data_IF_501990976957
#
_entry.id   IF_501990976957
#
_cell.length_a   1.000
_cell.length_b   1.000
_cell.length_c   1.000
_cell.angle_alpha   90.00
_cell.angle_beta   90.00
_cell.angle_gamma   90.00
#
_symmetry.space_group_name_H-M   'P 1'
#
loop_
_entity.id
_entity.type
_entity.pdbx_description
1 polymer ?
#
# COMPACT_ATOMS: atom_id res chain seq x y z
N UNK A 1 -15.67 9.68 -16.17
CA UNK A 1 -16.43 8.49 -16.58
C UNK A 1 -17.66 8.14 -15.90
N UNK A 2 -17.59 7.89 -14.86
CA UNK A 2 -18.99 7.76 -13.87
C UNK A 2 -20.02 8.47 -14.06
N UNK A 3 -19.84 9.76 -13.98
CA UNK A 3 -20.74 10.95 -13.96
C UNK A 3 -21.07 11.29 -15.32
N UNK A 4 -20.79 10.87 -16.67
CA UNK A 4 -20.91 10.53 -17.41
C UNK A 4 -21.84 9.81 -18.30
N UNK A 5 -21.99 8.62 -17.61
CA UNK A 5 -23.20 7.76 -17.85
C UNK A 5 -24.14 7.43 -17.02
N UNK A 6 -24.20 7.92 -15.98
CA UNK A 6 -25.80 7.80 -14.91
C UNK A 6 -26.61 8.42 -14.84
N UNK A 7 -27.86 7.70 -14.67
CA UNK A 7 -29.20 8.89 -14.27
C UNK A 7 -29.06 8.55 -12.67
N UNK A 8 -29.26 10.18 -12.55
CA UNK A 8 -29.52 10.45 -11.38
C UNK A 8 -28.32 10.02 -10.20
N UNK A 9 -28.52 11.20 -9.26
CA UNK A 9 -27.08 11.41 -8.26
C UNK A 9 -26.90 10.36 -7.55
N UNK A 10 -27.94 9.67 -7.05
CA UNK A 10 -28.40 8.56 -6.09
C UNK A 10 -27.29 7.17 -6.70
N UNK A 11 -27.42 7.02 -7.98
CA UNK A 11 -27.13 5.84 -8.97
C UNK A 11 -25.45 5.94 -9.01
N UNK A 12 -24.89 7.38 -9.03
CA UNK A 12 -23.69 7.11 -8.95
C UNK A 12 -23.17 7.32 -7.26
N UNK A 13 -23.62 7.56 -6.50
CA UNK A 13 -22.82 7.45 -5.11
C UNK A 13 -22.75 5.70 -5.12
N UNK A 14 -24.33 5.08 -4.92
CA UNK A 14 -23.81 4.03 -5.09
C UNK A 14 -23.12 2.92 -5.42
N UNK A 15 -22.96 3.37 -6.95
CA UNK A 15 -22.31 2.80 -8.31
C UNK A 15 -20.59 2.80 -7.23
N UNK A 16 -20.42 4.24 -7.26
CA UNK A 16 -18.71 4.22 -6.90
C UNK A 16 -18.58 3.82 -5.53
N UNK A 17 -19.48 3.38 -4.51
CA UNK A 17 -19.70 2.42 -3.07
C UNK A 17 -19.37 1.52 -3.46
N UNK A 18 -20.47 0.81 -4.45
CA UNK A 18 -19.83 -0.70 -4.50
C UNK A 18 -18.96 -0.90 -5.09
N UNK A 19 -18.06 -0.13 -6.49
CA UNK A 19 -16.95 -0.35 -7.04
C UNK A 19 -15.79 -0.13 -6.03
N UNK A 20 -15.68 0.56 -4.74
CA UNK A 20 -14.83 1.26 -3.67
C UNK A 20 -14.75 -0.41 -3.25
N UNK A 21 -16.24 -0.49 -2.57
CA UNK A 21 -16.08 -1.69 -1.76
C UNK A 21 -15.18 -3.08 -2.16
N UNK A 22 -16.02 -3.54 -3.76
CA UNK A 22 -14.99 -4.63 -4.21
C UNK A 22 -13.65 -4.11 -4.33
N UNK A 23 -13.32 -3.58 -4.72
CA UNK A 23 -11.60 -2.57 -4.69
C UNK A 23 -11.21 -3.24 -3.09
N UNK A 24 -11.80 -2.95 -2.00
CA UNK A 24 -11.24 -3.07 -0.74
C UNK A 24 -11.40 -4.65 0.02
N UNK A 25 -12.24 -5.61 -0.72
CA UNK A 25 -12.60 -6.93 -0.90
C UNK A 25 -11.16 -7.55 -1.31
N UNK A 26 -11.05 -7.48 -2.74
CA UNK A 26 -10.51 -7.87 -3.63
C UNK A 26 -9.07 -7.29 -2.55
N UNK A 27 -8.75 -5.65 -2.33
CA UNK A 27 -7.02 -5.86 -1.89
C UNK A 27 -7.08 -6.44 -0.71
N UNK A 28 -8.31 -6.88 0.72
CA UNK A 28 -7.80 -7.56 1.49
C UNK A 28 -7.94 -9.03 1.34
N UNK A 29 -8.02 -9.42 0.22
CA UNK A 29 -7.66 -11.09 0.31
C UNK A 29 -6.10 -10.56 0.03
N UNK A 30 -5.57 -10.52 -0.76
CA UNK A 30 -3.83 -10.22 -1.16
C UNK A 30 -3.40 -9.92 0.27
N UNK A 31 -3.91 -9.68 1.25
CA UNK A 31 -2.99 -10.29 2.62
C UNK A 31 -2.86 -11.34 3.00
N UNK A 32 -3.73 -11.99 2.93
CA UNK A 32 -3.62 -13.77 2.79
C UNK A 32 -3.06 -14.08 1.91
N UNK A 33 -2.83 -14.13 0.60
CA UNK A 33 -1.58 -14.44 0.08
C UNK A 33 -0.55 -13.92 0.48
N UNK A 34 -0.24 -12.35 0.57
CA UNK A 34 1.27 -12.18 0.93
C UNK A 34 0.92 -12.88 2.71
N UNK A 35 0.72 -13.01 3.23
CA UNK A 35 1.11 -13.92 4.65
C UNK A 35 1.53 -14.91 3.81
N UNK A 36 1.15 -16.19 3.17
CA UNK A 36 1.46 -17.32 3.02
C UNK A 36 2.95 -17.22 2.17
N UNK A 37 2.76 -16.20 1.46
CA UNK A 37 4.01 -15.78 0.46
C UNK A 37 4.97 -15.16 1.50
N UNK A 38 5.49 -14.65 2.49
CA UNK A 38 6.01 -14.11 3.38
C UNK A 38 6.86 -15.30 4.15
N UNK A 39 5.77 -16.41 4.66
CA UNK A 39 6.17 -17.68 5.17
C UNK A 39 7.34 -18.51 4.29
N UNK A 40 7.31 -18.43 2.98
CA UNK A 40 7.52 -18.99 1.90
C UNK A 40 8.88 -18.31 1.48
N UNK A 41 8.45 -17.04 1.40
CA UNK A 41 9.70 -16.17 0.36
C UNK A 41 10.93 -15.18 0.78
N UNK A 42 10.12 -15.25 2.56
CA UNK A 42 10.61 -13.91 3.08
C UNK A 42 10.05 -12.82 2.74
N UNK A 43 10.48 -12.28 3.94
CA UNK A 43 9.98 -10.32 4.36
C UNK A 43 10.40 -9.87 2.67
N UNK A 44 12.06 -9.79 2.47
CA UNK A 44 12.57 -9.21 1.57
C UNK A 44 12.12 -8.90 -0.20
N UNK A 45 11.88 -10.36 -0.58
CA UNK A 45 11.44 -10.62 -2.06
C UNK A 45 10.25 -10.19 -1.86
N UNK A 46 9.13 -10.72 -0.74
CA UNK A 46 7.60 -10.13 -1.44
C UNK A 46 7.43 -8.69 -1.00
N UNK A 47 8.66 -8.09 -0.07
CA UNK A 47 8.66 -7.08 -0.24
C UNK A 47 8.69 -5.89 -1.91
N UNK A 48 9.84 -6.11 -1.83
CA UNK A 48 10.43 -6.11 -3.34
C UNK A 48 9.40 -6.15 -4.69
N UNK A 49 8.55 -7.72 -4.87
CA UNK A 49 8.07 -7.64 -5.68
C UNK A 49 6.25 -6.71 -4.97
N UNK A 50 6.27 -6.59 -4.18
CA UNK A 50 4.50 -5.83 -3.77
C UNK A 50 5.12 -4.34 -4.44
N UNK A 51 6.37 -3.98 -4.15
CA UNK A 51 6.82 -2.36 -4.41
C UNK A 51 6.84 -2.29 -6.27
N UNK A 52 7.14 -3.39 -6.41
CA UNK A 52 7.52 -3.55 -7.97
C UNK A 52 6.12 -3.17 -8.81
N UNK A 53 5.08 -4.27 -8.12
CA UNK A 53 3.92 -3.84 -8.06
C UNK A 53 3.26 -2.78 -8.29
N UNK A 54 3.73 -2.03 -7.11
CA UNK A 54 3.22 -0.62 -7.40
C UNK A 54 3.90 0.75 -8.18
N UNK A 55 4.88 0.25 -8.49
CA UNK A 55 5.64 1.22 -9.48
C UNK A 55 5.00 1.09 -10.50
N UNK A 56 4.87 0.04 -11.57
CA UNK A 56 3.83 -0.26 -12.46
C UNK A 56 2.83 0.45 -12.79
N UNK A 57 2.06 -0.29 -11.55
CA UNK A 57 0.26 0.21 -12.25
C UNK A 57 0.12 1.79 -11.21
N UNK A 58 1.11 2.66 -10.38
CA UNK A 58 1.43 3.76 -10.44
C UNK A 58 1.99 4.69 -11.54
N UNK A 59 2.28 3.84 -12.37
CA UNK A 59 3.29 4.42 -13.84
C UNK A 59 2.45 4.52 -14.77
N UNK A 60 1.70 3.23 -14.57
CA UNK A 60 0.28 3.38 -15.27
C UNK A 60 -0.98 4.33 -15.63
N UNK A 61 -1.06 4.65 -14.50
CA UNK A 61 -2.45 5.57 -14.37
C UNK A 61 -2.77 6.78 -14.77
N UNK A 62 -1.33 7.40 -15.27
CA UNK A 62 -1.79 8.85 -15.77
C UNK A 62 -1.91 8.52 -17.20
N UNK A 63 -3.38 9.60 -17.55
CA UNK A 63 -3.66 9.50 -18.75
C UNK A 63 -5.22 8.25 -19.08
N UNK A 64 -5.28 7.83 -18.02
CA UNK A 64 -6.29 6.55 -18.47
C UNK A 64 -7.71 7.27 -17.48
N UNK A 65 -8.45 7.31 -18.18
CA UNK A 65 -10.07 7.32 -18.42
C UNK A 65 -11.29 6.91 -18.08
N UNK A 66 -10.73 5.34 -18.84
CA UNK A 66 -11.61 4.35 -18.73
C UNK A 66 -11.94 3.54 -18.09
N UNK A 67 -12.46 2.27 -18.29
CA UNK A 67 -12.48 0.77 -17.44
C UNK A 67 -11.17 0.40 -16.79
N UNK A 68 -10.37 0.53 -17.65
CA UNK A 68 -8.67 0.31 -17.66
C UNK A 68 -8.17 0.88 -16.31
N UNK A 69 -8.82 2.42 -16.33
CA UNK A 69 -8.50 3.09 -14.79
C UNK A 69 -8.75 2.28 -12.95
N UNK A 70 -10.16 1.74 -13.21
CA UNK A 70 -10.47 0.47 -12.68
C UNK A 70 -9.59 -0.45 -12.26
N UNK A 71 -9.15 -1.24 -13.16
CA UNK A 71 -8.40 -2.45 -13.05
C UNK A 71 -6.58 -1.90 -12.93
N UNK A 72 -6.30 -0.96 -13.40
CA UNK A 72 -5.07 -0.63 -12.65
C UNK A 72 -4.92 -0.36 -11.26
N UNK A 73 -6.34 0.57 -10.68
CA UNK A 73 -6.61 0.91 -9.43
C UNK A 73 -6.38 -0.68 -8.49
N UNK A 74 -6.76 -1.50 -9.15
CA UNK A 74 -7.03 -3.15 -7.84
C UNK A 74 -5.83 -3.54 -7.74
N UNK A 75 -4.88 -3.17 -8.87
CA UNK A 75 -3.66 -3.70 -9.00
C UNK A 75 -2.43 -2.94 -8.23
N UNK A 76 -2.85 -1.31 -8.11
CA UNK A 76 -1.50 -0.95 -6.86
C UNK A 76 -2.29 -1.19 -5.54
N UNK A 77 -3.82 -0.96 -5.57
CA UNK A 77 -4.48 -1.56 -3.77
C UNK A 77 -3.74 -2.64 -3.93
N UNK A 78 -3.57 -3.59 -4.52
CA UNK A 78 -2.89 -5.28 -4.12
C UNK A 78 -1.98 -4.81 -3.58
N UNK A 79 -0.90 -3.95 -4.13
CA UNK A 79 0.34 -3.50 -3.38
C UNK A 79 0.58 -3.36 -2.26
N UNK A 80 -0.85 -2.28 -2.45
CA UNK A 80 -0.42 -1.14 -0.90
C UNK A 80 -1.19 -2.10 0.17
N UNK A 81 -2.00 -3.15 0.03
CA UNK A 81 -2.62 -3.87 0.96
C UNK A 81 -1.54 -5.02 1.04
N UNK A 82 -1.14 -5.26 0.59
CA UNK A 82 0.10 -6.24 0.97
C UNK A 82 1.15 -5.68 1.75
N UNK A 83 1.42 -4.49 1.53
CA UNK A 83 2.69 -3.97 2.38
C UNK A 83 2.61 -4.26 3.64
N UNK A 84 0.97 -4.00 4.12
CA UNK A 84 0.62 -4.30 5.53
C UNK A 84 0.95 -5.25 6.96
N UNK A 85 0.66 -6.68 6.33
CA UNK A 85 1.28 -7.79 6.71
C UNK A 85 2.86 -7.95 6.46
N UNK A 86 3.65 -7.13 5.82
CA UNK A 86 4.90 -7.50 5.48
C UNK A 86 5.31 -6.12 6.56
N UNK A 87 5.08 -5.38 6.59
CA UNK A 87 5.90 -4.63 7.70
C UNK A 87 5.00 -5.13 8.99
N UNK A 88 4.54 -5.84 9.44
CA UNK A 88 3.96 -6.28 11.20
C UNK A 88 4.82 -7.45 11.03
N UNK A 89 4.93 -8.07 10.35
CA UNK A 89 5.74 -9.58 10.00
C UNK A 89 6.96 -8.92 10.39
N UNK A 90 7.77 -7.80 10.17
CA UNK A 90 8.88 -7.79 10.28
C UNK A 90 9.17 -6.69 11.84
N UNK A 91 8.20 -6.21 12.04
CA UNK A 91 8.28 -5.63 13.75
C UNK A 91 7.66 -7.12 14.55
N UNK A 92 7.37 -8.15 13.77
CA UNK A 92 6.89 -9.19 14.61
C UNK A 92 8.08 -9.88 14.81
N UNK A 93 8.91 -10.14 13.99
CA UNK A 93 10.42 -10.67 14.13
C UNK A 93 11.68 -9.64 14.20
N UNK A 94 11.47 -8.64 14.39
CA UNK A 94 12.61 -7.90 15.08
C UNK A 94 12.01 -7.51 16.98
N UNK A 95 11.27 -7.44 17.11
CA UNK A 95 10.60 -7.12 18.50
C UNK A 95 10.56 -8.31 19.50
N UNK A 96 10.98 -8.23 20.12
CA UNK A 96 10.83 -9.23 21.40
C UNK A 96 10.79 -8.85 22.62
N UNK A 97 10.78 -9.73 23.77
CA UNK A 97 9.76 -9.62 25.36
C UNK A 97 8.93 -7.88 25.37
N UNK A 98 8.97 -7.35 26.27
CA UNK A 98 8.01 -6.63 27.22
C UNK A 98 8.46 -5.18 25.94
N UNK A 99 9.09 -4.80 25.20
CA UNK A 99 9.09 -3.92 24.39
C UNK A 99 8.47 -4.26 23.17
N UNK A 100 7.53 -4.89 22.88
CA UNK A 100 7.08 -5.54 21.40
C UNK A 100 5.54 -4.32 21.23
N UNK A 101 5.26 -4.11 22.61
CA UNK A 101 3.62 -3.52 22.37
C UNK A 101 4.11 -2.21 22.07
N UNK A 102 5.22 -1.50 22.96
CA UNK A 102 5.84 0.04 22.92
C UNK A 102 6.08 0.23 21.21
N UNK A 103 6.76 -0.68 20.47
CA UNK A 103 7.52 -0.55 19.35
C UNK A 103 6.12 -0.67 18.59
N UNK A 104 5.13 -1.38 18.31
CA UNK A 104 3.89 -1.69 17.97
C UNK A 104 3.34 0.16 17.79
N UNK A 105 3.35 0.85 19.46
CA UNK A 105 2.62 2.00 19.80
C UNK A 105 3.12 3.14 18.63
N UNK A 106 4.41 3.11 18.88
CA UNK A 106 5.11 3.69 18.46
C UNK A 106 4.88 4.04 16.73
N UNK A 107 5.05 2.82 16.28
CA UNK A 107 4.94 2.77 15.12
C UNK A 107 3.61 2.93 14.28
N UNK A 108 2.60 2.55 14.95
CA UNK A 108 0.88 3.29 14.78
C UNK A 108 0.97 4.50 14.76
N UNK A 109 1.52 5.08 15.67
CA UNK A 109 1.63 6.58 16.22
C UNK A 109 2.23 7.31 15.18
N UNK A 110 3.48 6.98 14.44
CA UNK A 110 3.87 7.43 13.14
C UNK A 110 3.25 7.18 11.94
N UNK A 111 2.36 5.87 12.23
CA UNK A 111 1.96 5.31 10.73
C UNK A 111 0.92 6.31 10.33
N UNK A 112 0.04 6.46 11.80
CA UNK A 112 -0.98 7.46 11.45
C UNK A 112 -0.52 8.82 11.29
N UNK A 113 0.14 9.21 12.10
CA UNK A 113 0.57 10.70 11.70
C UNK A 113 1.04 11.08 9.98
N UNK A 114 2.11 10.24 9.53
CA UNK A 114 2.20 10.13 7.97
C UNK A 114 0.96 10.34 6.94
N UNK A 115 -0.09 9.59 7.56
CA UNK A 115 -1.00 9.09 7.05
C UNK A 115 -2.07 10.45 6.80
N UNK A 116 -2.31 11.08 8.09
CA UNK A 116 -3.05 12.48 8.56
C UNK A 116 -2.25 13.59 7.12
N UNK A 117 -0.78 13.88 7.53
CA UNK A 117 -0.09 14.60 6.77
C UNK A 117 -0.52 14.54 5.43
N UNK A 118 -0.47 12.87 4.99
CA UNK A 118 -0.04 12.55 3.42
C UNK A 118 -1.64 13.51 2.70
N UNK A 119 -2.96 13.53 3.29
CA UNK A 119 -4.21 14.22 2.99
C UNK A 119 -4.03 15.36 2.20
N UNK A 120 -3.61 16.10 3.29
CA UNK A 120 -3.33 17.81 2.66
C UNK A 120 -2.66 18.06 1.47
N UNK A 121 -1.19 16.99 1.39
CA UNK A 121 -0.70 16.72 0.57
C UNK A 121 -1.14 16.70 -1.00
N UNK A 122 -1.86 15.39 -1.02
CA UNK A 122 -2.25 14.76 -1.93
C UNK A 122 -3.23 15.84 -2.92
N UNK A 123 -4.62 16.15 -1.40
CA UNK A 123 -5.12 17.21 -2.02
C UNK A 123 -4.35 18.58 -2.67
N UNK A 124 -3.32 18.96 -1.89
CA UNK A 124 -2.49 20.22 -2.70
C UNK A 124 -1.85 20.06 -3.86
N UNK A 125 -1.55 18.65 -3.79
CA UNK A 125 -1.13 18.45 -5.41
C UNK A 125 -1.76 18.20 -6.69
N UNK A 126 -3.04 17.39 -5.92
CA UNK A 126 -3.99 17.47 -6.91
C UNK A 126 -4.89 18.62 -7.41
N UNK A 127 -5.04 19.56 -6.56
CA UNK A 127 -5.39 20.62 -6.95
C UNK A 127 -5.10 21.68 -7.88
N UNK A 128 -3.10 21.80 -7.61
CA UNK A 128 -2.14 22.44 -8.65
C UNK A 128 -1.56 22.07 -9.36
N UNK A 129 -1.69 20.54 -9.58
CA UNK A 129 -0.85 20.01 -10.44
C UNK A 129 -1.82 18.67 -11.57
N UNK A 130 -2.48 18.37 -11.17
CA UNK A 130 -3.56 17.18 -11.31
C UNK A 130 -3.40 15.95 -11.29
N UNK A 131 -4.27 14.84 -11.53
CA UNK A 131 -3.92 13.50 -10.98
C UNK A 131 -3.04 12.48 -12.14
N UNK A 132 -2.26 13.01 -13.04
CA UNK A 132 -1.16 12.46 -13.66
C UNK A 132 0.23 12.94 -12.52
N UNK A 133 0.38 13.87 -11.84
CA UNK A 133 0.99 14.63 -11.13
C UNK A 133 1.52 14.08 -10.27
N UNK A 134 0.10 13.43 -9.51
CA UNK A 134 -0.24 12.78 -8.24
C UNK A 134 0.37 11.98 -8.59
N UNK A 135 -0.08 10.93 -9.35
CA UNK A 135 0.22 9.48 -9.46
C UNK A 135 1.78 8.99 -10.07
N UNK A 136 2.24 9.80 -10.29
CA UNK A 136 3.94 10.03 -11.21
C UNK A 136 4.75 9.99 -9.58
N UNK A 137 4.50 11.01 -9.04
CA UNK A 137 5.12 11.43 -7.41
C UNK A 137 4.62 9.71 -6.67
N UNK A 138 4.05 9.42 -6.87
CA UNK A 138 3.45 8.36 -6.10
C UNK A 138 3.82 6.66 -6.58
N UNK A 139 4.50 6.92 -7.69
CA UNK A 139 5.33 6.16 -8.47
C UNK A 139 6.81 6.33 -7.96
N UNK A 140 7.11 7.48 -7.79
CA UNK A 140 8.37 8.06 -7.17
C UNK A 140 9.12 7.39 -5.98
N UNK A 141 8.10 7.54 -5.32
CA UNK A 141 8.00 7.32 -3.97
C UNK A 141 7.52 5.18 -3.66
N UNK A 142 7.03 4.95 -4.38
CA UNK A 142 7.59 3.46 -4.06
C UNK A 142 8.01 2.90 -4.88
N UNK A 143 9.26 3.80 -5.82
CA UNK A 143 10.60 3.14 -6.60
C UNK A 143 11.67 3.47 -5.27
N UNK A 144 11.63 4.74 -4.49
CA UNK A 144 12.28 4.70 -3.22
C UNK A 144 11.98 3.25 -1.96
N UNK A 145 10.52 3.39 -1.98
CA UNK A 145 11.24 1.99 -1.10
C UNK A 145 11.53 0.77 -1.78
N UNK A 146 11.32 0.92 -3.19
CA UNK A 146 12.02 -0.58 -3.86
C UNK A 146 13.57 -0.68 -3.07
N UNK A 147 13.75 0.85 -3.62
CA UNK A 147 15.46 0.78 -3.95
C UNK A 147 15.51 0.48 -2.06
N UNK A 148 15.38 1.47 -0.86
CA UNK A 148 15.30 0.64 0.23
C UNK A 148 15.50 -0.27 0.71
N UNK A 149 14.42 -1.08 0.28
CA UNK A 149 14.17 -2.47 0.25
C UNK A 149 14.97 -3.34 -0.19
N UNK A 150 15.77 -2.78 -1.69
CA UNK A 150 16.96 -3.54 -2.11
C UNK A 150 18.24 -3.63 -1.24
N UNK A 151 18.32 -2.97 -0.44
CA UNK A 151 19.56 -2.58 0.48
C UNK A 151 19.25 -3.43 1.97
N UNK A 152 18.08 -3.97 2.08
CA UNK A 152 18.16 -4.93 2.84
C UNK A 152 18.69 -5.67 2.90
N UNK A 153 19.24 -6.35 4.29
CA UNK A 153 19.83 -7.44 4.01
C UNK A 153 19.26 -9.02 4.36
N UNK A 154 19.15 -10.01 2.96
CA UNK A 154 18.51 -10.86 2.69
C UNK A 154 18.24 -12.08 4.04
N UNK A 155 18.58 -12.21 5.00
CA UNK A 155 18.03 -12.66 6.46
C UNK A 155 18.17 -11.19 7.77
N UNK A 156 17.25 -11.75 8.19
CA UNK A 156 16.70 -10.74 9.05
C UNK A 156 18.10 -11.06 10.32
N UNK A 157 18.43 -10.34 11.25
CA UNK A 157 18.74 -11.11 12.81
C UNK A 157 17.58 -11.61 13.16
N UNK A 158 18.26 -13.24 13.94
CA UNK A 158 17.44 -13.61 14.98
C UNK A 158 17.34 -12.70 16.50
N UNK A 159 16.27 -12.40 16.75
CA UNK A 159 16.19 -11.81 18.11
C UNK A 159 16.79 -12.82 19.25
N UNK A 160 18.08 -11.86 19.83
CA UNK A 160 18.51 -12.60 21.38
C UNK A 160 17.71 -12.93 21.69
N UNK A 161 17.84 -14.45 22.39
CA UNK A 161 17.46 -14.78 23.27
C UNK A 161 16.73 -14.04 24.70
N UNK A 162 15.80 -14.13 24.73
CA UNK A 162 15.34 -13.41 25.87
C UNK A 162 16.25 -14.15 27.10
N UNK A 163 17.47 -13.03 27.26
CA UNK A 163 17.67 -13.55 29.26
C UNK A 163 16.46 -13.47 30.47
N UNK A 164 16.61 -14.83 30.73
CA UNK A 164 15.52 -14.98 31.58
C UNK A 164 15.74 -14.24 32.77
#
# INVERSE_FOLDING_TARGET
>A
WLQAGAPGGGDVATTIGALTFLVFAVASLAQLVVGSLLDRFGPRIVFLVAAAIQIVFFAMMPGLTDGWAFAVALGFMFGAFGQIPINDFMIGKMASGPARARIYGVRYVLAFSVLALSLPVIAFVYDNYGFDTLFRLMAGAAAAIFLVTACLPSRLPNPAPATA
#
